data_IF_506232514198
#
_entry.id   IF_506232514198
#
_cell.length_a   1.000
_cell.length_b   1.000
_cell.length_c   1.000
_cell.angle_alpha   90.00
_cell.angle_beta   90.00
_cell.angle_gamma   90.00
#
_symmetry.space_group_name_H-M   'P 1'
#
loop_
_entity.id
_entity.type
_entity.pdbx_description
1 polymer ?
#
# COMPACT_ATOMS: atom_id res chain seq x y z
N UNK A 1 -10.38 9.44 -3.07
CA UNK A 1 -9.03 8.79 -4.58
C UNK A 1 -8.69 7.62 -3.74
N UNK A 2 -8.37 7.26 -5.18
CA UNK A 2 -7.04 6.14 -5.22
C UNK A 2 -5.80 5.86 -5.53
N UNK A 3 -5.42 5.79 -3.99
CA UNK A 3 -3.99 6.08 -4.23
C UNK A 3 -3.14 4.45 -4.69
N UNK A 4 -1.61 4.68 -4.94
CA UNK A 4 -1.35 4.07 -5.87
C UNK A 4 0.52 4.26 -5.62
N UNK A 5 1.39 3.32 -5.30
CA UNK A 5 2.67 3.00 -5.30
C UNK A 5 3.54 2.23 -6.10
N UNK A 6 4.38 2.90 -6.29
CA UNK A 6 5.32 1.93 -7.74
C UNK A 6 6.65 1.50 -6.45
N UNK A 7 6.76 0.18 -7.14
CA UNK A 7 8.14 -0.31 -6.39
C UNK A 7 9.23 0.56 -6.90
N UNK A 8 10.45 0.55 -6.48
CA UNK A 8 11.61 1.09 -6.71
C UNK A 8 12.63 0.57 -7.84
N UNK A 9 12.04 -0.22 -8.71
CA UNK A 9 12.87 -0.91 -9.75
C UNK A 9 11.52 -0.99 -10.41
N UNK A 10 10.68 -0.40 -10.32
CA UNK A 10 9.58 -0.29 -11.64
C UNK A 10 8.51 -1.30 -11.78
N UNK A 11 8.96 -3.04 -11.06
CA UNK A 11 8.19 -3.89 -11.19
C UNK A 11 7.27 -4.62 -10.59
N UNK A 12 6.46 -3.46 -9.95
CA UNK A 12 5.69 -3.71 -9.09
C UNK A 12 4.83 -2.53 -8.86
N UNK A 13 3.34 -2.52 -8.91
CA UNK A 13 2.42 -1.37 -8.43
C UNK A 13 1.02 -1.72 -7.28
N UNK A 14 1.46 -0.70 -6.71
CA UNK A 14 0.38 -1.29 -5.42
C UNK A 14 -0.44 -0.62 -5.33
N UNK A 15 -2.15 -0.97 -5.41
CA UNK A 15 -3.02 0.03 -5.93
C UNK A 15 -4.32 -0.06 -4.18
N UNK A 16 -4.56 0.50 -3.62
CA UNK A 16 -5.55 0.63 -2.79
C UNK A 16 -7.07 0.68 -3.27
N UNK A 17 -7.77 -0.74 -3.10
CA UNK A 17 -9.27 -1.13 -3.39
C UNK A 17 -9.81 -1.18 -2.80
N UNK A 18 -10.52 -0.29 -1.94
CA UNK A 18 -11.12 -0.05 -0.64
C UNK A 18 -11.50 -1.12 0.07
N UNK A 19 -12.48 -1.76 0.32
CA UNK A 19 -12.36 -2.50 1.09
C UNK A 19 -11.61 -4.11 0.83
N UNK A 20 -11.40 -4.17 -0.46
CA UNK A 20 -10.69 -5.06 -0.43
C UNK A 20 -9.22 -5.52 -0.52
N UNK A 21 -8.90 -4.01 0.44
CA UNK A 21 -7.26 -3.49 0.81
C UNK A 21 -6.55 -3.35 -0.29
N UNK A 22 -5.17 -4.19 -0.69
CA UNK A 22 -4.30 -3.47 -1.58
C UNK A 22 -4.05 -4.47 -2.72
N UNK A 23 -4.43 -4.34 -3.55
CA UNK A 23 -3.63 -5.51 -4.59
C UNK A 23 -2.32 -4.75 -5.44
N UNK A 24 -1.65 -5.98 -5.31
CA UNK A 24 -0.18 -5.76 -6.07
C UNK A 24 -0.56 -6.52 -7.68
N UNK A 25 0.15 -5.87 -8.38
CA UNK A 25 0.31 -5.96 -9.90
C UNK A 25 1.82 -5.84 -10.42
N UNK A 26 2.67 -7.65 -10.71
CA UNK A 26 3.48 -7.31 -11.71
C UNK A 26 2.99 -6.33 -12.64
N UNK A 27 4.16 -6.04 -13.14
CA UNK A 27 4.15 -5.07 -14.00
C UNK A 27 5.54 -4.72 -15.27
N UNK A 28 6.16 -5.79 -14.91
CA UNK A 28 7.79 -6.33 -15.79
C UNK A 28 7.11 -5.91 -16.93
N UNK A 29 6.35 -6.64 -17.36
CA UNK A 29 5.58 -6.54 -18.97
C UNK A 29 4.60 -5.83 -18.79
N UNK A 30 5.31 -4.33 -18.76
CA UNK A 30 3.96 -2.83 -19.25
C UNK A 30 2.72 -3.35 -20.25
N UNK A 31 2.87 -4.00 -20.85
CA UNK A 31 1.83 -4.33 -22.19
C UNK A 31 0.73 -5.72 -21.49
N UNK A 32 1.40 -6.40 -20.77
CA UNK A 32 0.64 -7.53 -19.88
C UNK A 32 0.42 -7.42 -17.82
N UNK A 33 0.37 -6.23 -17.57
CA UNK A 33 0.19 -6.80 -16.53
C UNK A 33 -0.37 -7.56 -15.62
N UNK A 34 0.30 -8.40 -14.61
CA UNK A 34 -0.92 -9.51 -13.97
C UNK A 34 -0.52 -9.24 -12.49
N UNK A 35 -1.74 -9.43 -12.11
CA UNK A 35 -2.20 -9.64 -10.36
C UNK A 35 -1.19 -10.78 -9.62
N UNK A 36 -0.21 -9.65 -8.98
CA UNK A 36 0.53 -10.91 -8.25
C UNK A 36 0.32 -10.96 -6.82
N UNK A 37 -0.62 -9.81 -5.89
CA UNK A 37 -1.03 -10.50 -4.58
C UNK A 37 -1.97 -9.88 -4.69
N UNK A 38 -2.62 -9.97 -3.09
CA UNK A 38 -3.42 -9.19 -2.55
C UNK A 38 -3.50 -9.17 -0.82
N UNK A 39 -3.33 -8.00 -0.39
CA UNK A 39 -2.97 -7.83 0.84
C UNK A 39 -4.38 -6.80 1.66
N UNK A 40 -4.93 -7.81 2.56
CA UNK A 40 -5.81 -7.53 3.07
C UNK A 40 -5.56 -6.89 4.33
N UNK A 41 -6.04 -5.41 4.41
CA UNK A 41 -6.04 -4.33 5.69
C UNK A 41 -7.24 -4.48 6.46
N UNK A 42 -7.26 -3.87 7.59
CA UNK A 42 -8.01 -4.15 8.67
C UNK A 42 -9.51 -3.58 8.46
N UNK A 43 -9.66 -1.84 7.20
CA UNK A 43 -10.34 -1.53 6.86
C UNK A 43 -10.20 -0.93 5.61
N UNK A 44 -10.78 0.07 5.19
CA UNK A 44 -11.06 0.14 3.71
C UNK A 44 -9.43 1.13 3.65
N UNK A 45 -8.48 0.69 2.38
CA UNK A 45 -7.44 1.07 2.12
C UNK A 45 -7.90 2.64 0.77
N UNK A 46 -7.56 3.92 2.04
CA UNK A 46 -7.77 4.99 1.00
C UNK A 46 -6.15 5.47 -0.41
N UNK A 47 -5.10 5.40 0.36
CA UNK A 47 -3.63 5.90 0.12
C UNK A 47 -2.66 5.04 0.34
N UNK A 48 -2.03 5.17 -0.66
CA UNK A 48 -0.79 3.98 -0.78
C UNK A 48 0.30 4.89 -1.06
N UNK A 49 1.74 4.76 -0.60
CA UNK A 49 2.66 5.60 -1.00
C UNK A 49 3.79 4.28 -0.51
N UNK A 50 4.87 4.62 -1.46
CA UNK A 50 6.06 3.61 -1.39
C UNK A 50 7.40 4.76 -0.85
N UNK A 51 8.25 4.30 0.62
CA UNK A 51 9.34 4.85 0.23
C UNK A 51 10.40 4.08 1.26
N UNK A 52 11.08 3.45 0.02
CA UNK A 52 12.19 2.95 -0.18
C UNK A 52 12.16 1.27 0.31
N UNK A 53 11.96 0.32 1.16
CA UNK A 53 11.26 -0.88 1.03
C UNK A 53 10.10 -1.22 1.61
N UNK A 54 9.68 0.49 2.26
CA UNK A 54 8.16 0.37 2.73
C UNK A 54 6.55 0.54 1.76
N UNK A 55 5.75 0.12 2.14
CA UNK A 55 4.63 0.55 1.59
C UNK A 55 3.68 1.08 2.91
N UNK A 56 3.49 2.37 2.97
CA UNK A 56 2.36 3.37 3.88
C UNK A 56 0.90 2.70 2.79
N UNK A 57 -0.07 2.23 4.07
CA UNK A 57 -1.09 2.24 3.66
C UNK A 57 -2.24 3.08 4.30
N UNK A 58 -2.88 3.86 4.19
CA UNK A 58 -3.76 5.09 5.12
C UNK A 58 -5.24 4.37 5.56
N UNK A 59 -5.41 4.11 6.32
CA UNK A 59 -6.92 3.26 6.41
C UNK A 59 -7.55 4.20 7.17
N UNK A 60 -8.91 5.03 6.89
CA UNK A 60 -9.64 5.65 7.45
C UNK A 60 -10.18 5.01 9.12
N UNK A 61 -10.07 3.79 9.44
CA UNK A 61 -10.57 3.68 11.11
C UNK A 61 -8.88 3.09 11.40
N UNK A 62 -8.07 1.98 10.93
CA UNK A 62 -6.85 1.78 11.42
C UNK A 62 -5.68 2.90 11.93
N UNK A 63 -5.64 4.18 11.04
CA UNK A 63 -4.29 4.72 11.39
C UNK A 63 -3.81 4.09 10.10
N UNK A 64 -2.34 4.08 9.94
CA UNK A 64 -1.28 3.71 8.80
C UNK A 64 -0.92 2.42 9.61
N UNK A 65 -0.92 1.62 8.34
CA UNK A 65 -0.46 0.49 8.01
C UNK A 65 0.73 0.13 7.27
N UNK A 66 1.91 -0.40 7.62
CA UNK A 66 3.23 -0.44 6.90
C UNK A 66 3.53 -1.89 6.28
N UNK A 67 4.05 -2.40 5.28
CA UNK A 67 4.44 -3.62 4.82
C UNK A 67 5.44 -3.32 4.59
N UNK A 68 6.41 -4.14 4.34
CA UNK A 68 7.84 -5.11 3.98
C UNK A 68 7.56 -5.17 2.04
N UNK A 69 8.11 -4.39 1.07
CA UNK A 69 7.62 -4.62 -0.08
C UNK A 69 8.40 -5.85 -0.77
N UNK A 70 9.62 -5.90 0.40
CA UNK A 70 10.72 -7.02 -0.57
C UNK A 70 9.99 -8.71 -0.16
N UNK A 71 9.40 -8.59 1.30
CA UNK A 71 8.22 -9.81 1.18
C UNK A 71 7.24 -9.88 0.57
N UNK A 72 6.73 -8.40 -0.23
CA UNK A 72 5.36 -8.94 -0.59
C UNK A 72 5.56 -9.38 -2.69
N UNK A 73 6.92 -9.39 -3.21
CA UNK A 73 7.43 -9.82 -4.36
C UNK A 73 7.71 -11.32 -4.41
N UNK A 74 8.17 -11.97 -3.00
CA UNK A 74 8.07 -13.37 -3.22
C UNK A 74 7.25 -14.44 -2.67
N UNK A 75 6.01 -13.96 -2.65
CA UNK A 75 5.11 -14.63 -2.92
C UNK A 75 5.07 -15.88 -1.65
N UNK A 76 4.87 -15.46 -0.22
CA UNK A 76 4.82 -15.84 0.99
C UNK A 76 4.76 -15.21 2.42
N UNK A 77 4.34 -13.90 2.12
CA UNK A 77 4.14 -13.53 4.11
C UNK A 77 2.33 -13.06 4.13
N UNK A 78 2.06 -13.68 4.93
CA UNK A 78 0.92 -13.26 5.89
C UNK A 78 1.44 -11.78 6.35
N UNK A 79 0.63 -11.02 6.66
CA UNK A 79 0.31 -9.59 7.11
C UNK A 79 1.84 -9.28 8.44
N UNK A 80 2.48 -8.79 7.41
CA UNK A 80 4.08 -8.78 8.71
C UNK A 80 3.64 -7.26 9.26
N UNK A 81 2.05 -7.52 9.85
CA UNK A 81 1.97 -5.76 10.60
C UNK A 81 3.23 -5.26 11.58
N UNK A 82 4.06 -4.54 10.88
CA UNK A 82 4.82 -3.50 11.55
C UNK A 82 3.65 -2.00 12.25
N UNK A 83 3.20 -2.25 13.30
CA UNK A 83 2.56 -1.18 13.80
C UNK A 83 3.28 0.19 14.29
N UNK A 84 3.40 1.12 13.95
CA UNK A 84 3.77 2.41 14.29
C UNK A 84 2.67 3.26 14.34
N UNK A 85 1.94 3.11 15.75
CA UNK A 85 0.40 3.94 16.07
C UNK A 85 1.19 5.97 15.82
N UNK A 86 1.28 6.36 15.33
CA UNK A 86 1.34 8.02 15.27
C UNK A 86 -0.12 8.35 15.46
N UNK A 87 -0.90 9.07 16.50
CA UNK A 87 -1.89 9.55 16.95
C UNK A 87 -2.30 10.28 15.86
N UNK A 88 -3.86 10.17 15.35
CA UNK A 88 -4.60 11.20 14.66
C UNK A 88 -3.87 12.77 14.93
N UNK A 89 -3.70 13.35 13.25
CA UNK A 89 -4.52 14.98 13.22
C UNK A 89 -4.97 14.63 11.71
N UNK A 90 -6.60 15.12 12.30
CA UNK A 90 -6.92 15.47 11.16
C UNK A 90 -6.84 17.14 10.55
N UNK A 91 -6.73 17.54 9.39
CA UNK A 91 -6.07 19.08 9.17
C UNK A 91 -5.18 19.45 9.12
N UNK A 92 -4.59 20.08 7.72
CA UNK A 92 -3.97 21.10 7.36
C UNK A 92 -4.89 21.39 6.00
N UNK A 93 -5.27 22.77 6.08
CA UNK A 93 -4.66 23.71 6.18
C UNK A 93 -4.53 24.28 4.55
N UNK A 94 -5.63 24.98 4.47
CA UNK A 94 -5.59 25.63 3.21
C UNK A 94 -4.84 26.56 3.11
N UNK A 95 -3.09 27.08 2.49
CA UNK A 95 -2.60 28.26 1.91
C UNK A 95 -3.50 29.39 1.57
N UNK A 96 -3.97 30.47 2.47
CA UNK A 96 -3.64 31.83 2.10
C UNK A 96 -4.47 32.55 3.33
#
# INVERSE_FOLDING_TARGET
MIGYGNSNDGSYVYMGVGSAGVQVFNVTDASNPSIHAFIRTNAVAKECEISGNYLYVSDRSSGIQIYDTKLLKTKASGPTTVVIIFGAIHQIGRII
#
